data_IF_496953482052
#
_entry.id   IF_496953482052
#
_cell.length_a   1.000
_cell.length_b   1.000
_cell.length_c   1.000
_cell.angle_alpha   90.00
_cell.angle_beta   90.00
_cell.angle_gamma   90.00
#
_symmetry.space_group_name_H-M   'P 1'
#
loop_
_entity.id
_entity.type
_entity.pdbx_description
1 polymer ?
#
# COMPACT_ATOMS: atom_id res chain seq x y z
N UNK A 1 -21.97 -21.46 -11.29
CA UNK A 1 -23.40 -20.47 -11.47
C UNK A 1 -23.48 -20.21 -9.89
N UNK A 2 -23.01 -19.32 -8.99
CA UNK A 2 -23.45 -19.06 -7.81
C UNK A 2 -24.34 -17.54 -7.61
N UNK A 3 -25.68 -17.25 -7.43
CA UNK A 3 -26.74 -16.44 -7.64
C UNK A 3 -25.63 -15.45 -5.97
N UNK A 4 -25.70 -14.61 -6.18
CA UNK A 4 -27.07 -13.02 -6.89
C UNK A 4 -27.12 -12.41 -5.62
N UNK A 5 -25.42 -11.73 -4.97
CA UNK A 5 -25.78 -10.47 -4.90
C UNK A 5 -25.40 -9.67 -5.68
N UNK A 6 -26.07 -8.54 -5.82
CA UNK A 6 -25.53 -7.04 -6.84
C UNK A 6 -23.83 -7.07 -6.18
N UNK A 7 -23.13 -6.89 -6.50
CA UNK A 7 -21.87 -6.62 -6.54
C UNK A 7 -21.16 -5.34 -6.95
N UNK A 8 -21.29 -4.50 -5.75
CA UNK A 8 -21.34 -3.04 -6.05
C UNK A 8 -20.21 -2.48 -5.98
N UNK A 9 -19.10 -3.80 -5.60
CA UNK A 9 -17.52 -3.10 -5.58
C UNK A 9 -17.33 -3.65 -7.19
N UNK A 10 -17.87 -4.16 -7.73
CA UNK A 10 -17.23 -4.63 -9.38
C UNK A 10 -16.00 -5.19 -9.26
N UNK A 11 -15.80 -6.22 -8.37
CA UNK A 11 -14.55 -6.84 -8.39
C UNK A 11 -14.33 -7.74 -9.64
N UNK A 12 -14.70 -8.16 -10.39
CA UNK A 12 -14.74 -9.35 -11.33
C UNK A 12 -15.05 -8.42 -12.79
N UNK A 13 -15.11 -7.19 -12.38
CA UNK A 13 -15.85 -6.49 -13.84
C UNK A 13 -15.33 -5.23 -13.71
N UNK A 14 -15.12 -4.81 -14.96
CA UNK A 14 -15.30 -3.00 -15.19
C UNK A 14 -15.81 -2.00 -14.56
N UNK A 15 -15.61 -1.23 -13.92
CA UNK A 15 -16.09 -0.36 -13.02
C UNK A 15 -16.82 0.77 -14.00
N UNK A 16 -17.95 0.87 -14.02
CA UNK A 16 -18.87 1.28 -14.96
C UNK A 16 -18.82 3.27 -14.84
N UNK A 17 -18.41 4.40 -15.65
CA UNK A 17 -18.40 5.78 -15.29
C UNK A 17 -18.89 6.38 -14.08
N UNK A 18 -20.20 5.65 -14.14
CA UNK A 18 -20.96 6.41 -12.91
C UNK A 18 -20.97 5.76 -11.23
N UNK A 19 -20.23 4.99 -11.07
CA UNK A 19 -19.57 4.16 -9.92
C UNK A 19 -18.46 4.66 -9.91
N UNK A 20 -17.69 5.18 -10.52
CA UNK A 20 -15.99 5.61 -10.20
C UNK A 20 -16.03 6.84 -9.59
N UNK A 21 -15.43 6.31 -8.03
CA UNK A 21 -14.35 7.56 -7.10
C UNK A 21 -14.40 8.70 -7.73
N UNK A 22 -14.73 9.62 -6.94
CA UNK A 22 -13.86 11.19 -7.37
C UNK A 22 -12.44 11.04 -7.42
N UNK A 23 -11.30 11.86 -7.94
CA UNK A 23 -10.15 12.35 -7.58
C UNK A 23 -9.89 12.71 -6.23
N UNK A 24 -10.85 13.39 -5.27
CA UNK A 24 -10.43 14.25 -4.55
C UNK A 24 -11.03 12.39 -3.04
N UNK A 25 -12.16 11.97 -3.58
CA UNK A 25 -11.85 10.71 -2.47
C UNK A 25 -10.73 9.81 -2.76
N UNK A 26 -10.23 9.48 -4.08
CA UNK A 26 -8.55 8.76 -4.34
C UNK A 26 -7.76 9.34 -3.32
N UNK A 27 -7.59 10.66 -3.49
CA UNK A 27 -6.42 11.32 -2.95
C UNK A 27 -6.38 11.07 -1.18
N UNK A 28 -7.80 11.53 -0.62
CA UNK A 28 -7.85 11.30 0.76
C UNK A 28 -7.61 9.67 1.39
N UNK A 29 -7.88 8.84 0.24
CA UNK A 29 -8.06 7.47 0.89
C UNK A 29 -6.13 7.69 0.48
N UNK A 30 -5.08 7.79 -0.50
CA UNK A 30 -4.14 7.83 -0.28
C UNK A 30 -3.37 8.69 0.66
N UNK A 31 -4.05 9.63 1.31
CA UNK A 31 -3.27 10.52 2.03
C UNK A 31 -3.46 9.76 3.81
N UNK A 32 -4.63 9.13 3.76
CA UNK A 32 -4.43 8.50 5.20
C UNK A 32 -3.30 7.05 5.01
N UNK A 33 -3.21 6.56 3.75
CA UNK A 33 -2.33 5.21 3.58
C UNK A 33 -1.13 6.25 3.65
N UNK A 34 -0.47 7.54 3.52
CA UNK A 34 0.90 8.60 3.91
C UNK A 34 1.01 8.29 5.49
N UNK A 35 0.21 8.38 5.96
CA UNK A 35 0.71 7.93 8.02
C UNK A 35 0.57 7.06 8.52
N UNK A 36 1.08 5.92 7.88
CA UNK A 36 1.49 5.13 7.97
C UNK A 36 2.76 4.84 9.01
N UNK A 37 3.00 4.33 10.37
CA UNK A 37 3.73 4.61 11.20
C UNK A 37 4.95 3.87 10.69
N UNK A 38 4.91 3.30 9.65
CA UNK A 38 6.35 2.82 9.40
C UNK A 38 7.04 3.81 8.78
N UNK A 39 6.61 4.70 7.93
CA UNK A 39 7.59 5.39 7.00
C UNK A 39 8.00 6.37 8.15
N UNK A 40 7.30 7.12 8.74
CA UNK A 40 8.43 8.01 10.09
C UNK A 40 9.83 7.51 10.48
N UNK A 41 9.51 5.94 10.68
CA UNK A 41 10.60 5.07 11.76
C UNK A 41 11.70 4.81 10.78
N UNK A 42 11.04 4.59 9.29
CA UNK A 42 12.55 4.21 8.29
C UNK A 42 13.04 5.49 8.39
N UNK A 43 12.17 6.34 7.88
CA UNK A 43 12.92 8.00 7.88
C UNK A 43 14.24 8.35 8.44
N UNK A 44 13.90 7.92 10.07
CA UNK A 44 14.75 7.93 11.43
C UNK A 44 15.50 7.17 11.73
N UNK A 45 15.70 6.15 10.87
CA UNK A 45 16.75 5.51 10.51
C UNK A 45 17.72 5.31 9.38
N UNK A 46 17.22 6.27 7.96
CA UNK A 46 17.94 7.04 7.24
C UNK A 46 18.71 8.13 7.19
N UNK A 47 17.67 9.24 8.35
CA UNK A 47 18.32 10.29 8.63
C UNK A 47 19.81 10.38 9.68
N UNK A 48 19.55 9.33 10.71
CA UNK A 48 20.92 8.95 11.30
C UNK A 48 22.26 8.26 10.38
N UNK A 49 21.48 7.96 9.22
CA UNK A 49 22.66 7.08 8.46
C UNK A 49 23.43 8.08 7.54
N UNK A 50 22.83 8.74 6.95
CA UNK A 50 23.09 10.07 5.66
C UNK A 50 23.38 11.61 6.33
N UNK A 51 24.05 12.02 5.74
CA UNK A 51 24.36 13.63 5.66
C UNK A 51 22.98 14.12 5.14
N UNK A 52 22.19 15.29 5.92
CA UNK A 52 21.42 15.93 5.74
C UNK A 52 21.22 16.32 4.39
N UNK A 53 22.25 16.55 3.89
CA UNK A 53 21.68 17.67 2.30
C UNK A 53 22.23 16.43 1.38
N UNK A 54 22.31 14.86 1.53
CA UNK A 54 22.54 13.92 0.78
C UNK A 54 21.00 13.40 0.84
N UNK A 55 20.43 12.78 2.05
CA UNK A 55 19.25 12.96 2.32
C UNK A 55 18.32 13.48 1.56
N UNK A 56 18.06 14.56 1.38
CA UNK A 56 17.12 15.61 0.67
C UNK A 56 17.16 15.25 -0.34
N UNK A 57 18.49 15.10 -1.22
CA UNK A 57 18.35 15.13 -2.50
C UNK A 57 18.22 13.65 -2.62
N UNK A 58 18.12 12.07 -2.18
CA UNK A 58 17.97 11.27 -2.69
C UNK A 58 16.56 11.03 -2.28
N UNK A 59 15.79 11.51 -1.33
CA UNK A 59 14.67 12.10 -0.93
C UNK A 59 13.90 12.30 -1.96
N UNK A 60 14.18 13.46 -2.56
CA UNK A 60 13.21 14.25 -3.86
C UNK A 60 13.54 12.97 -5.09
N UNK A 61 14.54 12.93 -5.37
CA UNK A 61 14.72 12.38 -6.27
C UNK A 61 14.11 10.68 -5.97
N UNK A 62 13.81 9.82 -5.06
CA UNK A 62 13.08 8.90 -4.86
C UNK A 62 11.85 9.09 -4.87
N UNK A 63 10.98 10.45 -4.48
CA UNK A 63 9.59 10.96 -4.42
C UNK A 63 9.40 11.44 -6.33
N UNK A 64 10.15 11.78 -6.98
CA UNK A 64 10.04 12.15 -8.54
C UNK A 64 9.99 10.66 -9.32
N UNK A 65 11.00 9.96 -9.05
CA UNK A 65 10.72 8.99 -9.89
C UNK A 65 9.21 7.92 -9.80
N UNK A 66 9.06 7.73 -8.13
CA UNK A 66 8.14 7.52 -7.65
C UNK A 66 6.50 7.96 -7.86
N UNK A 67 6.50 9.39 -8.20
CA UNK A 67 5.55 9.88 -8.87
C UNK A 67 4.93 9.97 -10.17
N UNK A 68 5.94 9.48 -11.10
CA UNK A 68 6.15 9.20 -12.33
C UNK A 68 5.55 8.27 -12.55
N UNK A 69 5.80 6.99 -12.41
CA UNK A 69 5.11 5.65 -11.89
C UNK A 69 4.08 5.27 -11.26
N UNK A 70 3.61 5.94 -10.37
CA UNK A 70 2.64 6.35 -9.49
C UNK A 70 1.36 6.77 -10.44
N UNK A 71 1.91 8.07 -11.27
CA UNK A 71 1.10 8.98 -12.48
C UNK A 71 0.77 7.94 -13.81
N UNK A 72 1.86 7.16 -13.79
CA UNK A 72 1.64 6.51 -15.50
C UNK A 72 0.54 5.61 -15.03
N UNK A 73 0.68 4.31 -13.90
CA UNK A 73 -0.11 3.56 -13.35
C UNK A 73 -1.36 4.00 -12.92
N UNK A 74 -1.77 4.97 -12.30
CA UNK A 74 -3.24 5.55 -11.82
C UNK A 74 -3.88 6.15 -13.80
N UNK A 75 -2.97 6.70 -14.28
CA UNK A 75 -3.71 7.26 -15.44
C UNK A 75 -4.13 6.04 -16.42
N UNK A 76 -3.11 4.88 -15.91
CA UNK A 76 -3.85 3.27 -16.98
C UNK A 76 -5.23 2.55 -16.27
N UNK A 77 -4.86 2.42 -14.72
CA UNK A 77 -5.87 2.22 -13.94
C UNK A 77 -7.33 3.30 -14.40
N UNK A 78 -7.08 4.51 -14.56
CA UNK A 78 -8.51 5.46 -14.47
C UNK A 78 -9.06 4.97 -16.31
N UNK A 79 -8.11 4.52 -16.93
CA UNK A 79 -8.98 4.24 -18.50
C UNK A 79 -9.30 3.42 -18.51
N UNK A 80 -8.73 1.97 -17.89
CA UNK A 80 -9.22 1.09 -18.37
C UNK A 80 -10.47 0.39 -17.02
N UNK A 81 -10.41 0.91 -15.77
CA UNK A 81 -11.28 0.86 -14.81
C UNK A 81 -11.53 -0.53 -14.14
N UNK A 82 -10.26 -0.94 -14.46
CA UNK A 82 -9.90 -2.65 -14.01
C UNK A 82 -9.21 -2.49 -12.49
N UNK A 83 -9.95 -3.96 -12.02
CA UNK A 83 -9.00 -4.20 -10.91
C UNK A 83 -8.00 -4.61 -10.88
N UNK A 84 -6.65 -4.37 -10.31
CA UNK A 84 -5.34 -5.20 -9.87
C UNK A 84 -4.86 -6.56 -10.63
N UNK A 85 -5.77 -7.27 -10.37
CA UNK A 85 -6.41 -8.62 -10.63
C UNK A 85 -6.60 -8.93 -12.05
N UNK A 86 -7.82 -8.68 -12.31
CA UNK A 86 -8.20 -8.41 -13.62
C UNK A 86 -7.04 -7.86 -14.31
N UNK A 87 -6.17 -6.76 -14.14
CA UNK A 87 -5.15 -5.87 -15.28
C UNK A 87 -3.94 -7.55 -15.55
N UNK A 88 -3.52 -7.79 -13.86
CA UNK A 88 -2.46 -9.18 -14.12
C UNK A 88 -2.77 -10.13 -14.75
N UNK A 89 -4.44 -10.63 -14.46
CA UNK A 89 -4.39 -11.78 -15.68
C UNK A 89 -4.84 -11.49 -17.36
N UNK A 90 -5.11 -10.21 -17.07
CA UNK A 90 -4.77 -10.30 -19.12
C UNK A 90 -3.52 -9.41 -19.51
N UNK A 91 -2.45 -9.16 -19.05
CA UNK A 91 -0.93 -9.49 -19.00
C UNK A 91 -0.77 -10.79 -19.20
N UNK A 92 -0.30 -11.63 -17.95
CA UNK A 92 -0.02 -12.79 -17.92
C UNK A 92 -0.49 -13.86 -17.88
N UNK A 93 -2.09 -14.00 -18.37
CA UNK A 93 -2.89 -14.75 -18.54
C UNK A 93 -3.35 -15.48 -17.28
N UNK A 94 -3.93 -16.18 -17.73
CA UNK A 94 -4.70 -17.43 -16.85
C UNK A 94 -3.71 -18.35 -15.75
N UNK A 95 -2.54 -18.72 -16.15
CA UNK A 95 -1.90 -19.70 -15.60
C UNK A 95 -0.36 -18.28 -14.64
N UNK A 96 -0.20 -17.80 -15.75
CA UNK A 96 0.60 -16.93 -15.11
C UNK A 96 0.23 -15.57 -14.32
N UNK A 97 -0.54 -15.58 -13.51
CA UNK A 97 -1.44 -14.45 -12.73
C UNK A 97 -0.98 -14.72 -11.63
N UNK A 98 -0.71 -16.14 -11.11
CA UNK A 98 -0.55 -16.46 -10.35
C UNK A 98 1.02 -15.60 -9.38
N UNK A 99 1.60 -15.96 -10.28
CA UNK A 99 3.00 -15.24 -9.56
C UNK A 99 2.73 -14.00 -8.65
N UNK A 100 2.68 -13.21 -9.69
CA UNK A 100 2.14 -11.24 -9.36
C UNK A 100 1.42 -11.36 -8.00
N UNK A 101 0.15 -12.43 -7.97
CA UNK A 101 -0.70 -11.90 -7.21
C UNK A 101 -0.04 -12.55 -5.71
N UNK A 102 0.74 -13.78 -5.93
CA UNK A 102 1.35 -14.32 -4.40
C UNK A 102 1.73 -13.23 -4.09
N UNK A 103 3.36 -12.19 -5.53
CA UNK A 103 3.85 -11.82 -4.32
C UNK A 103 3.23 -10.61 -3.86
N UNK A 104 2.32 -9.55 -4.80
CA UNK A 104 1.51 -8.68 -3.65
C UNK A 104 0.49 -9.17 -2.43
N UNK A 105 0.22 -10.30 -2.32
CA UNK A 105 -0.22 -10.55 -1.06
C UNK A 105 0.83 -11.06 0.15
N UNK A 106 1.75 -11.56 -0.08
CA UNK A 106 3.18 -11.44 0.81
C UNK A 106 3.50 -10.41 0.88
N UNK A 107 3.98 -9.34 -0.20
CA UNK A 107 4.17 -7.58 0.57
C UNK A 107 3.33 -6.86 1.39
N UNK A 108 2.05 -7.74 0.93
CA UNK A 108 1.07 -6.89 1.80
C UNK A 108 0.70 -7.08 3.15
N UNK A 109 0.51 -8.68 3.30
CA UNK A 109 0.41 -9.02 4.88
C UNK A 109 2.53 -8.65 5.50
N UNK A 110 3.42 -8.91 4.82
CA UNK A 110 4.50 -8.09 5.38
C UNK A 110 4.50 -6.88 5.82
N UNK A 111 3.82 -5.88 4.94
CA UNK A 111 3.85 -4.20 5.37
C UNK A 111 2.97 -4.47 6.48
N UNK A 112 1.76 -5.03 6.70
CA UNK A 112 0.63 -4.59 7.42
C UNK A 112 1.42 -5.47 8.87
N UNK A 113 2.98 -6.38 8.92
CA UNK A 113 3.05 -6.97 10.10
C UNK A 113 3.95 -6.14 10.55
N UNK A 114 4.95 -5.64 9.77
CA UNK A 114 6.12 -4.73 10.07
C UNK A 114 5.11 -3.07 10.98
N UNK A 115 4.09 -2.50 10.52
CA UNK A 115 3.30 -1.43 10.96
C UNK A 115 2.69 -1.92 12.31
N UNK A 116 2.53 -2.99 12.54
CA UNK A 116 1.89 -3.89 13.70
C UNK A 116 3.28 -3.35 14.68
N UNK A 117 4.17 -4.05 14.48
CA UNK A 117 5.72 -4.08 15.08
C UNK A 117 5.99 -3.15 15.63
N UNK A 118 6.00 -1.70 14.46
CA UNK A 118 6.02 -0.25 15.01
C UNK A 118 5.45 0.40 16.21
N UNK A 119 4.11 0.19 15.74
CA UNK A 119 3.13 0.65 16.79
C UNK A 119 3.40 -0.23 18.16
N UNK A 120 3.31 -1.61 18.16
CA UNK A 120 3.48 -2.12 19.44
C UNK A 120 4.72 -1.88 19.96
N UNK A 121 5.77 -1.69 19.57
CA UNK A 121 6.83 -0.73 19.28
C UNK A 121 6.84 0.36 20.97
N UNK A 122 6.29 1.56 19.90
CA UNK A 122 5.94 2.37 20.48
C UNK A 122 5.08 2.38 21.45
N UNK A 123 4.23 1.41 21.41
CA UNK A 123 2.93 1.83 22.80
C UNK A 123 4.20 0.83 24.35
N UNK A 124 4.90 0.08 23.69
CA UNK A 124 5.36 -0.63 25.14
C UNK A 124 6.82 0.61 25.36
N UNK A 125 6.90 1.62 24.53
CA UNK A 125 8.07 2.24 24.82
C UNK A 125 7.80 3.40 25.94
N UNK A 126 6.44 3.82 25.15
CA UNK A 126 5.45 5.06 25.73
C UNK A 126 4.91 4.44 27.34
N UNK A 127 4.50 2.92 27.43
CA UNK A 127 4.10 2.91 28.36
C UNK A 127 5.09 2.22 29.80
N UNK A 128 6.06 2.27 29.27
CA UNK A 128 7.10 1.96 30.25
C UNK A 128 7.05 -0.03 30.69
N UNK A 129 5.79 -0.72 30.32
CA UNK A 129 4.89 -2.01 30.38
C UNK A 129 6.55 -2.85 29.99
N UNK A 130 6.35 -4.13 30.78
CA UNK A 130 7.91 -5.13 30.13
C UNK A 130 7.44 -5.91 28.51
N UNK A 131 8.84 -6.21 28.09
CA UNK A 131 8.82 -6.59 26.93
C UNK A 131 7.45 -7.96 26.66
N UNK A 132 6.91 -8.74 27.70
CA UNK A 132 6.06 -9.45 27.37
C UNK A 132 4.85 -9.05 26.75
N UNK A 133 4.36 -7.42 26.54
CA UNK A 133 3.33 -6.89 25.97
C UNK A 133 3.74 -6.20 24.99
N UNK A 134 4.79 -6.21 24.24
CA UNK A 134 4.88 -6.31 22.73
C UNK A 134 4.92 -7.54 22.15
N UNK A 135 4.96 -8.57 22.70
CA UNK A 135 4.50 -10.44 22.00
C UNK A 135 3.16 -10.20 21.80
N UNK A 136 2.30 -9.30 23.21
CA UNK A 136 1.06 -9.87 23.06
C UNK A 136 0.09 -8.80 22.02
N UNK A 137 0.89 -7.95 21.74
CA UNK A 137 0.61 -6.83 20.85
C UNK A 137 0.50 -6.63 19.04
N UNK A 138 1.36 -7.77 19.01
CA UNK A 138 2.01 -8.30 17.79
C UNK A 138 1.46 -8.99 16.98
N UNK A 139 0.77 -10.05 18.18
CA UNK A 139 -0.27 -11.64 17.80
C UNK A 139 -1.87 -10.98 17.09
#
# INVERSE_FOLDING_TARGET
MSSGSIDKEYALSSVPLVARLSLAATVMLWASLTLDPSAPYLASWWGMSFPFATFIVGVLLANLILSIFSSLSGYIASRDGLTYALTAERVFGWGGVVVPSIWAGIVCVGWLAFSIGVVAEGITFMTGLPNLTYYILVI
#
